data_IF_191884365314
#
_entry.id   IF_191884365314
#
_cell.length_a   1.000
_cell.length_b   1.000
_cell.length_c   1.000
_cell.angle_alpha   90.00
_cell.angle_beta   90.00
_cell.angle_gamma   90.00
#
_symmetry.space_group_name_H-M   'P 1'
#
loop_
_entity.id
_entity.type
_entity.pdbx_description
1 polymer ?
#
# COMPACT_ATOMS: atom_id res chain seq x y z
N UNK A 1 -8.57 -37.49 -17.06
CA UNK A 1 -8.43 -38.08 -15.87
C UNK A 1 -8.11 -36.89 -15.05
N UNK A 2 -9.36 -36.35 -14.32
CA UNK A 2 -9.04 -35.61 -12.50
C UNK A 2 -8.14 -35.99 -11.77
N UNK A 3 -7.05 -35.53 -11.84
CA UNK A 3 -6.38 -35.92 -10.49
C UNK A 3 -6.76 -35.61 -9.32
N UNK A 4 -7.91 -36.73 -8.58
CA UNK A 4 -8.25 -36.54 -7.28
C UNK A 4 -7.32 -36.24 -6.29
N UNK A 5 -6.82 -34.69 -5.92
CA UNK A 5 -5.99 -34.20 -4.87
C UNK A 5 -6.94 -34.48 -3.77
N UNK A 6 -6.85 -35.32 -3.00
CA UNK A 6 -7.33 -35.89 -1.61
C UNK A 6 -6.55 -34.55 -0.50
N UNK A 7 -6.78 -33.53 -0.32
CA UNK A 7 -6.14 -32.55 0.82
C UNK A 7 -6.82 -33.30 2.13
N UNK A 8 -4.83 -33.45 2.02
CA UNK A 8 -5.01 -34.14 3.89
C UNK A 8 -5.16 -32.52 4.67
N UNK A 9 -6.17 -32.01 5.22
CA UNK A 9 -5.94 -31.03 6.04
C UNK A 9 -7.96 -30.62 5.89
N UNK A 10 -8.41 -29.97 6.62
CA UNK A 10 -8.94 -28.76 6.51
C UNK A 10 -9.06 -27.91 5.47
N UNK A 11 -9.77 -26.97 4.37
CA UNK A 11 -9.73 -25.54 3.65
C UNK A 11 -10.21 -24.96 4.63
N UNK A 12 -8.80 -23.89 4.48
CA UNK A 12 -9.08 -22.71 5.99
C UNK A 12 -9.81 -22.05 5.16
N UNK A 13 -10.47 -21.29 6.34
CA UNK A 13 -11.84 -20.10 6.02
C UNK A 13 -11.38 -18.78 5.22
N UNK A 14 -11.74 -18.18 4.17
CA UNK A 14 -11.32 -17.20 3.71
C UNK A 14 -11.59 -15.97 4.37
N UNK A 15 -10.55 -15.15 4.56
CA UNK A 15 -10.24 -13.76 5.53
C UNK A 15 -10.35 -12.59 4.26
N UNK A 16 -11.28 -11.41 5.08
CA UNK A 16 -11.26 -10.64 4.15
C UNK A 16 -9.69 -9.95 4.08
N UNK A 17 -9.76 -8.39 3.31
CA UNK A 17 -8.86 -7.66 3.20
C UNK A 17 -8.37 -7.41 4.54
N UNK A 18 -6.78 -7.00 5.21
CA UNK A 18 -6.38 -7.22 6.23
C UNK A 18 -6.33 -5.63 6.90
N UNK A 19 -6.19 -4.84 5.83
CA UNK A 19 -5.75 -3.01 5.18
C UNK A 19 -4.31 -3.34 4.80
N UNK A 20 -4.45 -1.87 4.75
CA UNK A 20 -2.58 -1.75 4.52
C UNK A 20 -1.84 -1.34 5.54
N UNK A 21 -0.45 -1.92 5.26
CA UNK A 21 -0.02 -2.40 6.48
C UNK A 21 1.00 -0.39 6.84
N UNK A 22 0.34 0.33 7.61
CA UNK A 22 0.76 1.65 7.68
C UNK A 22 1.03 1.82 8.95
N UNK A 23 1.95 2.63 9.41
CA UNK A 23 2.71 2.58 10.73
C UNK A 23 3.07 4.36 11.11
N UNK A 24 2.54 4.68 11.80
CA UNK A 24 3.82 5.50 12.36
C UNK A 24 5.06 5.66 12.63
N UNK A 25 6.06 6.32 12.10
CA UNK A 25 7.15 6.89 12.56
C UNK A 25 7.27 8.28 13.09
N UNK A 26 8.73 8.50 13.90
CA UNK A 26 9.14 9.65 13.97
C UNK A 26 10.20 10.02 13.23
N UNK A 27 10.64 11.20 12.63
CA UNK A 27 12.05 11.75 11.63
C UNK A 27 12.25 12.93 12.06
N UNK A 28 13.39 12.71 12.62
CA UNK A 28 13.79 13.90 13.42
C UNK A 28 12.83 14.02 15.06
N UNK A 29 12.39 15.75 15.17
CA UNK A 29 11.18 15.20 16.34
C UNK A 29 9.54 15.72 15.92
N UNK A 30 9.67 15.25 14.22
CA UNK A 30 8.22 15.30 13.52
C UNK A 30 7.71 13.92 13.49
N UNK A 31 6.30 13.97 14.25
CA UNK A 31 5.32 12.56 13.96
C UNK A 31 4.92 12.40 12.55
N UNK A 32 5.18 11.70 11.99
CA UNK A 32 4.23 11.18 10.94
C UNK A 32 3.48 10.28 11.09
N UNK A 33 2.12 10.43 11.00
CA UNK A 33 1.31 9.13 11.49
C UNK A 33 1.24 7.85 10.19
N UNK A 34 1.23 8.03 9.18
CA UNK A 34 0.76 7.09 8.20
C UNK A 34 1.73 7.08 7.29
N UNK A 35 2.93 5.94 7.12
CA UNK A 35 3.79 5.51 6.51
C UNK A 35 3.63 4.06 6.18
N UNK A 36 3.39 3.78 4.55
CA UNK A 36 3.26 2.89 4.25
C UNK A 36 4.68 1.77 4.08
N UNK A 37 4.24 0.65 4.82
CA UNK A 37 5.25 -0.59 4.31
C UNK A 37 4.98 -1.26 3.63
N UNK A 38 6.11 -1.06 2.55
CA UNK A 38 5.65 -1.48 1.33
C UNK A 38 7.09 -2.74 0.44
N UNK A 39 6.20 -4.05 0.36
CA UNK A 39 7.54 -5.06 -0.04
C UNK A 39 7.31 -5.25 -1.38
N UNK A 40 6.30 -4.49 -2.18
CA UNK A 40 6.60 -3.66 -3.75
C UNK A 40 7.64 -2.95 -4.48
N UNK A 41 7.76 -2.34 -2.90
CA UNK A 41 8.88 -0.69 -3.64
C UNK A 41 10.71 -0.95 -3.16
N UNK A 42 11.08 -1.12 -4.42
CA UNK A 42 12.59 -1.10 -4.43
C UNK A 42 13.15 0.03 -3.57
N UNK A 43 12.91 1.19 -3.06
CA UNK A 43 13.14 2.67 -2.26
C UNK A 43 12.40 2.73 -1.62
N UNK A 44 12.98 3.41 -0.45
CA UNK A 44 12.17 4.22 0.38
C UNK A 44 11.62 5.64 -0.69
N UNK A 45 10.15 5.73 0.02
CA UNK A 45 9.56 7.56 -1.23
C UNK A 45 9.66 8.17 -0.06
N UNK A 46 9.82 9.86 -0.34
CA UNK A 46 9.41 10.74 -0.10
C UNK A 46 8.86 12.09 -0.23
N UNK A 47 7.71 12.28 -0.40
CA UNK A 47 7.19 14.16 -1.00
C UNK A 47 8.37 15.00 -0.43
N UNK A 48 8.43 15.89 -1.48
CA UNK A 48 9.62 17.17 -1.51
C UNK A 48 9.28 17.72 -0.52
N UNK A 49 8.07 18.21 -0.91
CA UNK A 49 7.44 19.10 0.63
C UNK A 49 7.58 18.44 1.93
N UNK A 50 7.09 17.44 2.16
CA UNK A 50 7.66 16.76 3.40
C UNK A 50 9.12 16.26 4.14
N UNK A 51 10.15 16.52 2.45
CA UNK A 51 11.56 16.76 2.87
C UNK A 51 12.24 18.06 3.31
N UNK A 52 11.77 19.38 2.71
CA UNK A 52 11.93 20.74 3.22
C UNK A 52 11.20 20.89 4.47
N UNK A 53 9.51 20.68 4.72
CA UNK A 53 9.16 20.72 6.10
C UNK A 53 9.91 20.32 7.40
N UNK A 54 10.49 19.14 7.04
CA UNK A 54 11.55 18.18 8.14
C UNK A 54 12.94 18.58 8.16
N UNK A 55 12.85 19.51 7.09
CA UNK A 55 14.74 20.41 7.24
C UNK A 55 15.43 19.22 7.07
N UNK A 56 15.79 18.17 6.10
CA UNK A 56 16.66 16.92 6.07
C UNK A 56 18.13 17.08 5.71
N UNK A 57 18.91 16.55 6.00
CA UNK A 57 20.53 16.79 5.33
C UNK A 57 20.25 16.63 3.52
N UNK A 58 21.76 17.17 2.86
CA UNK A 58 21.80 17.66 1.77
C UNK A 58 20.89 16.46 0.63
N UNK A 59 20.66 16.89 0.07
CA UNK A 59 19.65 16.19 -1.18
C UNK A 59 21.10 15.72 -2.15
N UNK A 60 21.44 14.67 -2.46
CA UNK A 60 22.31 14.07 -3.40
C UNK A 60 21.77 13.76 -5.09
N UNK A 61 22.42 14.26 -5.66
CA UNK A 61 21.90 14.01 -7.15
C UNK A 61 21.88 12.91 -8.05
N UNK A 62 20.81 12.15 -8.35
CA UNK A 62 20.53 10.89 -8.95
C UNK A 62 20.48 10.46 -10.29
N UNK A 63 21.03 9.80 -10.85
CA UNK A 63 20.21 9.41 -12.38
C UNK A 63 19.66 8.45 -12.26
N UNK A 64 19.10 7.93 -11.17
CA UNK A 64 18.11 6.67 -11.28
C UNK A 64 16.82 7.02 -11.64
N UNK A 65 16.14 6.47 -12.53
CA UNK A 65 14.36 6.71 -13.00
C UNK A 65 13.06 5.76 -11.95
N UNK A 66 12.43 6.02 -11.32
CA UNK A 66 11.66 5.19 -10.53
C UNK A 66 10.24 4.88 -11.70
N UNK A 67 10.09 3.34 -11.79
CA UNK A 67 9.18 2.77 -12.87
C UNK A 67 7.97 2.77 -11.39
N UNK A 68 6.86 3.56 -11.61
CA UNK A 68 5.35 3.54 -10.74
C UNK A 68 4.42 2.48 -11.26
N UNK A 69 3.57 2.07 -10.50
CA UNK A 69 2.43 1.39 -10.30
C UNK A 69 2.13 1.34 -11.51
N UNK A 70 1.49 2.30 -12.67
CA UNK A 70 0.70 2.73 -13.52
C UNK A 70 1.69 2.49 -14.89
N UNK A 71 2.90 2.29 -14.57
CA UNK A 71 4.52 2.23 -15.47
C UNK A 71 4.56 3.58 -15.95
N UNK A 72 4.23 4.72 -15.32
CA UNK A 72 4.60 5.72 -15.91
C UNK A 72 5.92 6.13 -15.07
N UNK A 73 6.63 6.91 -15.53
CA UNK A 73 8.48 6.95 -14.94
C UNK A 73 8.32 8.53 -14.01
N UNK A 74 8.75 8.15 -13.03
CA UNK A 74 9.46 9.15 -12.23
C UNK A 74 10.90 10.03 -11.96
N UNK A 75 11.09 10.96 -12.45
CA UNK A 75 12.78 11.43 -12.14
C UNK A 75 12.49 11.88 -10.76
N UNK A 76 13.45 11.35 -10.02
CA UNK A 76 13.61 11.85 -8.80
C UNK A 76 14.68 13.29 -8.50
N UNK A 77 14.44 14.09 -7.83
CA UNK A 77 14.68 15.39 -7.64
C UNK A 77 16.41 14.78 -6.48
N UNK A 78 16.57 14.21 -6.47
CA UNK A 78 17.70 13.37 -5.84
C UNK A 78 17.38 12.04 -4.60
N UNK A 79 18.35 11.78 -3.57
CA UNK A 79 18.35 10.90 -2.23
C UNK A 79 19.03 11.87 -1.57
N UNK A 80 18.27 11.64 -0.41
CA UNK A 80 18.62 12.02 1.11
C UNK A 80 18.80 11.00 1.32
N UNK A 81 20.32 11.05 2.16
CA UNK A 81 20.48 9.81 2.85
C UNK A 81 20.72 9.82 4.14
N UNK A 82 21.38 8.58 4.99
CA UNK A 82 20.99 8.41 6.62
C UNK A 82 20.11 8.95 7.44
N UNK A 83 18.89 9.39 6.62
CA UNK A 83 17.63 9.76 7.41
C UNK A 83 17.26 8.57 8.61
N UNK A 84 17.90 9.04 9.96
CA UNK A 84 17.08 8.50 11.02
C UNK A 84 15.63 8.58 11.34
N UNK A 85 15.22 7.52 10.95
CA UNK A 85 13.61 6.55 11.26
C UNK A 85 13.44 6.16 12.41
N UNK A 86 12.91 6.47 13.03
CA UNK A 86 11.86 5.85 14.65
C UNK A 86 11.02 5.19 14.48
N UNK A 87 10.82 4.06 14.49
CA UNK A 87 9.95 2.83 14.64
C UNK A 87 9.17 2.55 15.47
N UNK A 88 8.59 1.98 17.04
CA UNK A 88 8.74 0.96 17.73
C UNK A 88 9.85 1.57 19.04
N UNK A 89 9.99 2.82 18.63
CA UNK A 89 11.32 2.84 19.50
C UNK A 89 12.36 2.54 19.61
N UNK A 90 12.93 2.45 18.12
CA UNK A 90 13.78 1.71 17.33
C UNK A 90 14.50 2.56 16.33
N UNK A 91 15.68 3.51 15.73
CA UNK A 91 16.18 4.03 14.71
C UNK A 91 16.85 3.09 14.33
N UNK A 92 16.21 3.51 12.67
CA UNK A 92 16.81 2.55 11.48
C UNK A 92 16.79 4.02 10.43
N UNK A 93 18.53 3.63 10.03
CA UNK A 93 19.29 4.96 9.28
C UNK A 93 18.55 4.17 7.63
N UNK A 94 17.82 5.50 6.78
CA UNK A 94 17.19 5.01 5.87
C UNK A 94 17.08 6.03 4.75
N UNK A 95 17.87 5.83 3.34
CA UNK A 95 18.34 6.51 2.35
C UNK A 95 16.69 6.78 1.73
N UNK A 96 15.73 8.04 1.24
CA UNK A 96 14.99 8.05 0.74
C UNK A 96 14.95 8.85 -0.39
N UNK A 97 14.56 8.24 -1.71
CA UNK A 97 14.43 8.96 -2.97
C UNK A 97 13.22 9.67 -2.96
N UNK A 98 13.65 11.08 -3.21
CA UNK A 98 12.66 12.09 -3.13
C UNK A 98 12.03 12.57 -4.48
N UNK A 99 10.60 13.07 -4.11
CA UNK A 99 9.78 12.80 -5.21
C UNK A 99 9.07 14.13 -5.13
N UNK A 100 8.72 14.68 -6.51
CA UNK A 100 8.05 16.12 -6.50
C UNK A 100 6.81 15.77 -7.01
N UNK A 101 6.38 15.02 -5.45
CA UNK A 101 4.39 14.68 -5.88
C UNK A 101 3.88 15.29 -4.62
N UNK A 102 1.97 15.12 -4.94
CA UNK A 102 1.61 16.08 -3.84
C UNK A 102 1.95 15.33 -2.57
N UNK A 103 1.89 15.70 -1.24
CA UNK A 103 1.59 15.37 -0.02
C UNK A 103 0.08 14.67 -0.12
N UNK A 104 -0.17 13.54 0.75
CA UNK A 104 -1.44 12.88 0.87
C UNK A 104 -0.85 12.39 2.44
N UNK A 105 -1.84 13.12 3.01
CA UNK A 105 -2.28 12.73 4.72
C UNK A 105 -2.85 11.44 5.20
N UNK A 106 -3.69 10.95 3.87
CA UNK A 106 -3.49 9.17 3.99
C UNK A 106 -2.01 7.99 3.83
N UNK A 107 -0.88 8.73 3.08
CA UNK A 107 -0.11 8.40 2.86
C UNK A 107 1.04 9.42 2.47
N UNK A 108 1.40 9.64 3.75
CA UNK A 108 2.73 10.67 3.47
C UNK A 108 4.24 10.07 3.10
N UNK A 109 4.52 8.72 3.51
CA UNK A 109 6.10 8.07 2.74
C UNK A 109 5.95 7.02 2.83
N UNK A 110 6.76 6.22 2.08
CA UNK A 110 7.02 4.57 1.55
C UNK A 110 7.70 4.11 2.23
N UNK A 111 7.83 3.48 3.18
CA UNK A 111 8.99 2.56 3.31
C UNK A 111 9.65 1.45 2.86
N UNK A 112 10.21 1.10 1.58
CA UNK A 112 10.16 0.09 0.83
C UNK A 112 11.14 -1.12 1.48
N UNK A 113 11.78 -2.11 0.24
CA UNK A 113 12.72 -3.07 0.70
C UNK A 113 13.90 -3.14 2.07
N UNK A 114 14.95 -2.12 1.14
CA UNK A 114 15.62 -1.34 1.86
C UNK A 114 15.53 -1.24 3.48
N UNK A 115 14.62 -0.62 3.68
CA UNK A 115 14.12 0.34 5.09
C UNK A 115 13.62 -1.24 5.79
N UNK A 116 12.88 -2.30 5.16
CA UNK A 116 12.16 -3.64 5.80
C UNK A 116 13.17 -4.35 6.22
N UNK A 117 14.28 -4.43 5.45
CA UNK A 117 15.26 -5.89 5.21
C UNK A 117 16.11 -5.62 6.65
N UNK A 118 16.21 -4.29 6.80
CA UNK A 118 17.69 -3.20 7.67
C UNK A 118 16.25 -3.20 9.06
N UNK A 119 15.57 -3.15 9.26
CA UNK A 119 14.68 -3.38 10.45
C UNK A 119 13.95 -5.07 10.58
N UNK A 120 14.47 -6.39 9.90
CA UNK A 120 14.19 -7.04 9.65
C UNK A 120 12.90 -8.01 9.94
N UNK A 121 12.09 -7.06 9.07
CA UNK A 121 10.17 -6.45 8.91
C UNK A 121 9.78 -7.65 9.10
N UNK A 122 8.78 -7.95 9.81
CA UNK A 122 7.50 -8.71 9.46
C UNK A 122 6.55 -8.50 9.61
N UNK A 123 5.45 -8.71 8.23
CA UNK A 123 3.79 -7.93 8.24
C UNK A 123 3.16 -9.39 8.45
N UNK A 124 2.78 -9.25 9.41
CA UNK A 124 1.22 -10.51 10.07
C UNK A 124 0.26 -9.68 9.43
N UNK A 125 -0.31 -10.32 8.21
CA UNK A 125 -1.43 -9.80 7.87
C UNK A 125 -2.74 -10.73 8.65
N UNK A 126 -2.47 -11.38 9.18
CA UNK A 126 -3.54 -12.35 10.29
C UNK A 126 -3.93 -11.34 11.40
N UNK A 127 -2.41 -11.10 11.99
CA UNK A 127 -2.80 -10.26 12.95
C UNK A 127 -2.98 -8.63 13.13
N UNK A 128 -3.01 -8.08 11.84
CA UNK A 128 -2.60 -6.82 11.37
C UNK A 128 -1.52 -5.82 12.25
N UNK A 129 -0.45 -6.16 12.17
CA UNK A 129 1.02 -5.98 12.90
C UNK A 129 2.44 -6.01 11.71
N UNK A 130 3.07 -5.34 12.14
CA UNK A 130 4.61 -5.23 11.18
C UNK A 130 5.46 -5.35 12.59
N UNK A 131 6.34 -6.58 13.10
CA UNK A 131 7.17 -6.73 13.86
C UNK A 131 8.55 -6.15 13.22
N UNK A 132 9.58 -5.47 13.87
CA UNK A 132 11.00 -5.14 13.43
C UNK A 132 11.85 -6.11 14.61
N UNK A 133 12.93 -6.50 13.96
CA UNK A 133 13.54 -7.38 14.39
C UNK A 133 15.07 -6.20 14.50
N UNK A 134 15.22 -5.74 15.73
CA UNK A 134 16.81 -5.26 15.91
C UNK A 134 16.98 -5.41 16.90
N UNK A 135 18.80 -5.46 16.77
CA UNK A 135 19.67 -5.97 17.51
C UNK A 135 19.14 -6.63 19.08
N UNK A 136 18.62 -8.21 18.19
CA UNK A 136 18.09 -9.01 19.17
C UNK A 136 16.36 -8.87 20.17
N UNK A 137 16.02 -7.90 19.84
CA UNK A 137 14.89 -7.39 20.41
C UNK A 137 13.69 -7.50 19.25
N UNK A 138 12.36 -7.93 19.67
CA UNK A 138 11.37 -8.07 18.95
C UNK A 138 10.86 -6.13 19.06
N UNK A 139 9.87 -5.87 18.16
CA UNK A 139 9.08 -4.68 18.63
C UNK A 139 8.14 -4.85 17.56
N UNK A 140 6.79 -4.49 17.78
CA UNK A 140 5.82 -4.87 17.09
C UNK A 140 4.89 -3.29 17.45
N UNK A 141 4.16 -3.12 15.82
CA UNK A 141 3.06 -1.77 15.75
C UNK A 141 2.39 -2.52 15.13
N UNK A 142 1.09 -2.60 15.53
CA UNK A 142 -0.20 -2.44 15.09
C UNK A 142 -0.67 -1.80 13.80
N UNK A 143 -0.90 -2.10 12.72
CA UNK A 143 -1.79 -0.93 11.49
C UNK A 143 -3.13 -0.99 11.52
N UNK A 144 -4.02 -0.41 11.73
CA UNK A 144 -5.44 -0.13 11.67
C UNK A 144 -6.17 -0.84 10.39
N UNK A 145 -6.53 -1.74 11.14
CA UNK A 145 -7.78 -3.08 10.18
C UNK A 145 -8.69 -2.49 9.42
N UNK A 146 -8.69 -2.53 8.52
CA UNK A 146 -9.88 -2.22 7.33
C UNK A 146 -11.10 -2.29 7.85
N UNK A 147 -12.40 -1.33 8.69
CA UNK A 147 -13.33 -1.76 9.25
C UNK A 147 -14.14 -1.90 7.79
N UNK A 148 -15.17 -3.02 7.74
CA UNK A 148 -15.81 -3.35 6.57
C UNK A 148 -17.25 -2.53 6.16
N UNK A 149 -16.50 -1.92 5.50
CA UNK A 149 -17.25 -0.19 4.79
C UNK A 149 -18.68 -1.01 4.62
N UNK A 150 -19.68 -1.26 5.16
CA UNK A 150 -21.47 -1.60 4.25
C UNK A 150 -21.19 -0.35 3.78
N UNK A 151 -21.11 -0.46 2.53
CA UNK A 151 -21.63 0.33 1.40
C UNK A 151 -23.17 -0.25 1.37
N UNK A 152 -24.07 0.38 1.75
CA UNK A 152 -25.64 0.26 1.60
C UNK A 152 -25.85 0.55 -0.04
N UNK A 153 -26.26 -0.57 -0.72
CA UNK A 153 -26.49 -0.73 -1.82
C UNK A 153 -28.12 -0.61 -2.09
N UNK A 154 -27.80 1.31 -2.01
CA UNK A 154 -29.47 1.76 -2.38
C UNK A 154 -29.72 2.14 -3.88
N UNK A 155 -28.87 1.23 -4.79
CA UNK A 155 -29.73 1.72 -5.62
C UNK A 155 -29.75 0.13 -6.69
N UNK A 156 -31.34 -0.73 -6.48
CA UNK A 156 -31.45 -1.35 -7.47
C UNK A 156 -31.68 -1.08 -8.60
N UNK A 157 -30.63 -1.11 -9.60
CA UNK A 157 -30.86 -0.31 -10.88
C UNK A 157 -31.63 -0.76 -11.67
N UNK A 158 -32.76 -0.10 -12.48
CA UNK A 158 -33.90 -1.09 -13.20
C UNK A 158 -32.96 -1.68 -13.84
N UNK A 159 -34.23 -3.33 -13.73
CA UNK A 159 -33.79 -4.31 -15.12
C UNK A 159 -34.01 -3.96 -16.41
N UNK A 160 -33.15 -3.50 -17.16
CA UNK A 160 -33.73 -3.05 -18.66
C UNK A 160 -33.82 -4.54 -18.93
N UNK A 161 -35.25 -4.62 -19.49
CA UNK A 161 -35.39 -6.09 -20.29
C UNK A 161 -35.49 -5.78 -22.22
N UNK A 162 -35.17 -6.33 -22.69
CA UNK A 162 -35.54 -6.83 -23.93
C UNK A 162 -36.19 -7.29 -24.87
N UNK A 163 -37.21 -7.16 -25.45
CA UNK A 163 -38.30 -8.59 -25.98
C UNK A 163 -38.00 -8.53 -27.37
N UNK A 164 -37.60 -9.91 -27.60
CA UNK A 164 -37.33 -10.88 -28.88
C UNK A 164 -38.30 -11.64 -29.19
N UNK A 165 -38.95 -11.70 -30.01
CA UNK A 165 -39.73 -12.78 -30.60
C UNK A 165 -41.65 -12.61 -29.58
N UNK A 166 -41.56 -11.98 -28.58
CA UNK A 166 -42.72 -12.02 -27.63
C UNK A 166 -42.02 -12.34 -26.41
N UNK A 167 -41.03 -12.73 -26.03
CA UNK A 167 -40.25 -13.77 -25.17
C UNK A 167 -39.21 -12.25 -24.34
N UNK A 168 -39.67 -11.79 -23.22
CA UNK A 168 -38.51 -10.85 -22.54
C UNK A 168 -37.46 -11.71 -21.85
N UNK A 169 -36.31 -11.08 -22.25
CA UNK A 169 -34.80 -11.66 -21.32
C UNK A 169 -34.52 -10.80 -21.10
N UNK A 170 -33.69 -11.16 -19.98
CA UNK A 170 -33.12 -9.63 -18.62
C UNK A 170 -31.77 -9.60 -20.16
N UNK A 171 -31.17 -8.76 -19.73
CA UNK A 171 -30.13 -8.50 -20.81
C UNK A 171 -29.01 -8.30 -19.45
N UNK A 172 -27.87 -9.02 -20.13
CA UNK A 172 -26.56 -9.15 -19.36
C UNK A 172 -26.47 -8.08 -18.87
N UNK A 173 -26.33 -7.74 -17.31
CA UNK A 173 -26.09 -6.65 -16.62
C UNK A 173 -24.29 -6.79 -16.61
N UNK A 174 -23.93 -5.83 -17.61
CA UNK A 174 -22.31 -6.23 -18.13
C UNK A 174 -22.03 -5.37 -16.62
N UNK A 175 -22.25 -5.90 -15.30
CA UNK A 175 -20.92 -5.31 -13.93
C UNK A 175 -19.32 -5.35 -14.55
N UNK A 176 -19.30 -4.30 -14.96
CA UNK A 176 -18.01 -3.86 -15.28
C UNK A 176 -17.41 -3.62 -13.77
N UNK A 177 -16.75 -4.83 -13.37
CA UNK A 177 -16.14 -4.94 -12.46
C UNK A 177 -14.49 -4.30 -12.58
N UNK A 178 -14.58 -2.87 -12.33
CA UNK A 178 -13.25 -1.93 -11.97
C UNK A 178 -12.74 -2.77 -10.62
N UNK A 179 -12.06 -3.46 -11.44
CA UNK A 179 -11.07 -3.92 -9.91
C UNK A 179 -10.22 -2.42 -9.47
N UNK A 180 -10.05 -1.49 -8.62
CA UNK A 180 -9.71 -0.52 -8.71
C UNK A 180 -8.21 -0.64 -7.44
N UNK A 181 -7.05 -0.66 -8.15
CA UNK A 181 -6.30 -1.19 -7.48
C UNK A 181 -5.75 0.37 -6.67
N UNK A 182 -6.46 0.24 -5.21
CA UNK A 182 -5.93 1.40 -4.42
C UNK A 182 -4.67 1.65 -3.90
N UNK A 183 -4.16 2.52 -4.25
CA UNK A 183 -2.61 2.86 -3.97
C UNK A 183 -2.78 4.46 -2.88
N UNK A 184 -3.26 4.26 -1.78
CA UNK A 184 -3.90 5.48 -1.42
C UNK A 184 -5.41 5.53 -2.06
N UNK A 185 -5.77 7.21 -1.49
CA UNK A 185 -6.59 7.62 -2.23
C UNK A 185 -6.63 7.84 -3.58
N UNK A 186 -5.72 7.42 -4.89
CA UNK A 186 -5.40 7.86 -6.31
C UNK A 186 -6.36 6.60 -6.45
N UNK A 187 -7.39 6.59 -7.39
CA UNK A 187 -8.85 5.70 -7.97
C UNK A 187 -7.63 5.21 -9.51
N UNK A 188 -7.18 3.89 -9.83
CA UNK A 188 -6.92 4.02 -11.15
C UNK A 188 -7.85 2.91 -11.81
N UNK A 189 -8.32 2.79 -12.78
CA UNK A 189 -9.34 2.04 -13.06
C UNK A 189 -7.96 1.51 -14.10
N UNK A 190 -8.42 -0.27 -13.55
CA UNK A 190 -7.76 -1.18 -14.14
C UNK A 190 -8.93 -2.01 -15.03
N UNK A 191 -8.78 -1.76 -16.48
CA UNK A 191 -9.55 -1.84 -17.84
C UNK A 191 -8.88 -3.44 -18.18
N UNK A 192 -9.99 -4.58 -17.49
CA UNK A 192 -9.25 -5.63 -17.63
C UNK A 192 -9.92 -5.59 -19.27
N UNK A 193 -9.27 -6.29 -20.28
CA UNK A 193 -9.75 -6.38 -21.22
C UNK A 193 -9.96 -8.15 -21.49
#
# INVERSE_FOLDING_TARGET
>A
MLANYSFKGGIPKKLGDPGVPTIPCSIKRNYVKTVLCDLGAGVSVMPFSLYRRLELNKLTPTEISLQMADKSTAIPIGVCEDVPVVVANVTILTNFVILDIPEDDSMSIILGKPFLNTAGSVIDCNKGNVTFHVNGNEHTVHFPKKQPQVRSINSIGKITTTTIGGFEFPLPTVKKKYDILIIGDMHIPIEVM
#
